data_IF_050775573519
#
_entry.id   IF_050775573519
#
_cell.length_a   1.000
_cell.length_b   1.000
_cell.length_c   1.000
_cell.angle_alpha   90.00
_cell.angle_beta   90.00
_cell.angle_gamma   90.00
#
_symmetry.space_group_name_H-M   'P 1'
#
loop_
_entity.id
_entity.type
_entity.pdbx_description
1 polymer ?
#
# COMPACT_ATOMS: atom_id res chain seq x y z
N UNK A 1 -28.94 -18.65 7.46
CA UNK A 1 -28.11 -19.96 5.83
C UNK A 1 -26.94 -19.24 6.04
N UNK A 2 -25.74 -20.14 6.65
CA UNK A 2 -24.57 -19.72 6.73
C UNK A 2 -23.90 -20.34 5.35
N UNK A 3 -22.75 -19.28 4.44
CA UNK A 3 -21.72 -19.69 3.98
C UNK A 3 -20.62 -19.45 3.73
N UNK A 4 -19.38 -20.26 3.85
CA UNK A 4 -18.11 -20.18 3.58
C UNK A 4 -17.58 -20.03 2.21
N UNK A 5 -17.18 -19.17 2.32
CA UNK A 5 -15.85 -18.98 0.87
C UNK A 5 -14.37 -18.88 1.55
N UNK A 6 -14.01 -19.39 0.52
CA UNK A 6 -12.51 -19.55 0.80
C UNK A 6 -11.74 -18.94 -0.52
N UNK A 7 -11.07 -17.79 -0.62
CA UNK A 7 -10.66 -17.33 -1.36
C UNK A 7 -8.81 -17.01 -1.44
N UNK A 8 -8.39 -17.13 -2.91
CA UNK A 8 -7.17 -16.97 -3.28
C UNK A 8 -6.73 -15.64 -2.69
N UNK A 9 -5.66 -15.63 -2.78
CA UNK A 9 -4.70 -14.29 -2.57
C UNK A 9 -5.52 -13.14 -3.66
N UNK A 10 -5.12 -13.41 -4.65
CA UNK A 10 -5.75 -12.09 -5.70
C UNK A 10 -6.98 -12.39 -5.32
N UNK A 11 -8.53 -12.80 -5.12
CA UNK A 11 -9.51 -12.31 -5.04
C UNK A 11 -9.91 -11.77 -3.56
N UNK A 12 -8.48 -11.98 -2.10
CA UNK A 12 -8.67 -11.33 -1.05
C UNK A 12 -8.19 -9.69 -1.29
N UNK A 13 -7.69 -10.06 -2.29
CA UNK A 13 -6.48 -8.61 -2.82
C UNK A 13 -7.78 -7.50 -3.48
N UNK A 14 -8.48 -8.37 -4.53
CA UNK A 14 -9.82 -7.55 -4.83
C UNK A 14 -11.01 -7.77 -3.86
N UNK A 15 -11.20 -7.88 -2.97
CA UNK A 15 -11.91 -7.41 -2.10
C UNK A 15 -11.61 -6.41 -0.83
N UNK A 16 -10.10 -6.28 -0.88
CA UNK A 16 -9.63 -5.11 -0.18
C UNK A 16 -9.36 -4.16 -1.15
N UNK A 17 -8.97 -4.21 -2.37
CA UNK A 17 -9.34 -3.52 -3.56
C UNK A 17 -10.71 -2.55 -3.40
N UNK A 18 -11.91 -2.89 -3.39
CA UNK A 18 -13.27 -2.63 -3.35
C UNK A 18 -13.19 -2.02 -2.15
N UNK A 19 -12.75 -2.40 -1.23
CA UNK A 19 -13.16 -2.25 0.13
C UNK A 19 -12.60 -0.87 0.57
N UNK A 20 -11.17 -0.77 -0.08
CA UNK A 20 -10.23 0.60 0.70
C UNK A 20 -10.96 1.72 -0.75
N UNK A 21 -10.72 1.20 -1.87
CA UNK A 21 -11.33 2.42 -3.01
C UNK A 21 -12.53 2.70 -1.69
N UNK A 22 -13.70 2.02 -1.61
CA UNK A 22 -15.35 2.47 -1.21
C UNK A 22 -15.19 3.53 0.26
N UNK A 23 -13.88 3.44 0.97
CA UNK A 23 -14.01 4.27 2.16
C UNK A 23 -14.20 5.64 2.04
N UNK A 24 -15.48 6.08 2.92
CA UNK A 24 -14.88 7.33 3.02
C UNK A 24 -14.38 8.77 2.86
N UNK A 25 -13.13 8.15 3.87
CA UNK A 25 -11.96 8.53 3.90
C UNK A 25 -11.00 8.41 2.62
N UNK A 26 -11.21 7.90 2.25
CA UNK A 26 -10.57 7.69 0.91
C UNK A 26 -11.01 8.41 -0.32
N UNK A 27 -12.48 8.45 -0.42
CA UNK A 27 -12.96 9.25 -2.00
C UNK A 27 -12.74 10.22 -1.47
N UNK A 28 -12.85 11.34 0.07
CA UNK A 28 -12.40 12.39 0.50
C UNK A 28 -11.15 12.82 -0.14
N UNK A 29 -10.31 12.31 0.26
CA UNK A 29 -8.77 12.71 0.28
C UNK A 29 -8.47 13.02 -1.32
N UNK A 30 -9.20 12.20 -1.94
CA UNK A 30 -8.90 11.51 -3.41
C UNK A 30 -9.76 12.70 -4.42
N UNK A 31 -11.05 13.58 -4.01
CA UNK A 31 -11.59 14.31 -4.44
C UNK A 31 -11.43 15.98 -3.36
N UNK A 32 -11.00 15.92 -2.24
CA UNK A 32 -10.74 17.22 -1.62
C UNK A 32 -9.13 17.87 -2.26
N UNK A 33 -8.55 16.39 -1.53
CA UNK A 33 -7.05 16.57 -0.81
C UNK A 33 -5.93 15.66 -1.87
N UNK A 34 -4.91 15.03 -1.29
CA UNK A 34 -4.34 14.22 -1.54
C UNK A 34 -4.28 12.76 -1.21
N UNK A 35 -4.78 12.09 -2.05
CA UNK A 35 -4.89 10.57 -2.55
C UNK A 35 -3.35 9.59 -2.57
N UNK A 36 -2.26 9.49 -2.16
CA UNK A 36 -1.06 8.95 -2.42
C UNK A 36 -1.37 7.49 -2.38
N UNK A 37 -1.32 6.79 -3.44
CA UNK A 37 -1.19 5.31 -3.65
C UNK A 37 0.19 4.70 -3.99
N UNK A 38 0.59 4.22 -3.02
CA UNK A 38 2.36 3.86 -3.32
C UNK A 38 2.12 2.49 -3.91
N UNK A 39 3.04 1.88 -4.56
CA UNK A 39 3.19 1.02 -5.17
C UNK A 39 3.30 -0.59 -4.64
N UNK A 40 2.27 -1.52 -4.77
CA UNK A 40 1.90 -2.98 -4.09
C UNK A 40 1.12 -3.71 -4.86
N UNK A 41 1.41 -4.79 -4.37
CA UNK A 41 0.36 -6.20 -5.04
C UNK A 41 -1.56 -6.02 -5.32
N UNK A 42 -1.46 -5.24 -3.78
CA UNK A 42 -2.84 -4.88 -3.42
C UNK A 42 -3.14 -3.68 -4.11
N UNK A 43 -2.05 -2.84 -3.63
CA UNK A 43 -2.53 -1.43 -3.79
C UNK A 43 -2.61 -1.39 -5.55
N UNK A 44 -2.38 -1.90 -6.66
CA UNK A 44 -2.63 -2.19 -8.02
C UNK A 44 -4.61 -2.58 -8.00
N UNK A 45 -5.35 -2.99 -7.25
CA UNK A 45 -6.62 -3.51 -7.22
C UNK A 45 -7.05 -2.64 -7.06
N UNK A 46 -6.36 -1.77 -5.77
CA UNK A 46 -7.59 0.00 -5.03
C UNK A 46 -7.15 0.17 -6.23
N UNK A 47 -6.22 0.64 -7.33
CA UNK A 47 -5.89 1.52 -8.26
C UNK A 47 -6.77 0.90 -9.31
N UNK A 48 -7.65 0.20 -9.64
CA UNK A 48 -8.47 -0.21 -11.20
C UNK A 48 -9.79 0.23 -10.19
N UNK A 49 -9.90 0.07 -8.96
CA UNK A 49 -11.51 0.35 -8.56
C UNK A 49 -11.27 1.82 -8.04
N UNK A 50 -10.42 2.74 -7.96
CA UNK A 50 -10.25 4.25 -7.74
C UNK A 50 -10.39 4.84 -9.12
N UNK A 51 -9.52 4.45 -10.81
CA UNK A 51 -9.48 4.62 -11.89
C UNK A 51 -10.45 4.28 -12.89
N UNK A 52 -11.46 3.25 -12.07
CA UNK A 52 -12.92 2.11 -13.09
C UNK A 52 -11.92 1.64 -14.04
N UNK A 53 -11.32 1.58 -14.14
CA UNK A 53 -10.01 1.03 -15.51
C UNK A 53 -9.20 -0.92 -15.06
N UNK A 54 -8.44 -1.32 -16.24
CA UNK A 54 -7.72 -2.18 -15.58
C UNK A 54 -5.83 -1.53 -15.93
N UNK A 55 -5.68 -1.92 -14.96
CA UNK A 55 -4.04 -2.08 -15.33
C UNK A 55 -2.97 -2.86 -15.35
N UNK A 56 -2.38 -2.78 -15.85
CA UNK A 56 -1.12 -3.92 -15.51
C UNK A 56 -0.48 -4.21 -14.47
N UNK A 57 -1.23 -4.67 -13.39
CA UNK A 57 -1.06 -4.85 -11.93
C UNK A 57 0.45 -5.07 -11.28
N UNK A 58 1.15 -6.26 -12.14
CA UNK A 58 2.37 -6.63 -11.92
C UNK A 58 3.64 -5.99 -11.83
N UNK A 59 3.36 -4.72 -13.26
CA UNK A 59 4.08 -3.44 -13.11
C UNK A 59 4.12 -2.42 -12.10
N UNK A 60 3.04 -2.53 -11.48
CA UNK A 60 2.46 -2.09 -10.35
C UNK A 60 3.33 -2.64 -8.82
N UNK A 61 3.75 -3.40 -9.17
CA UNK A 61 4.61 -3.79 -7.55
C UNK A 61 5.93 -3.31 -7.77
N UNK A 62 6.94 -3.13 -6.78
CA UNK A 62 7.99 -2.68 -6.53
C UNK A 62 8.62 -4.05 -5.80
N UNK A 63 8.59 -4.91 -4.87
CA UNK A 63 8.92 -5.77 -4.17
C UNK A 63 7.95 -6.31 -3.38
N UNK A 64 8.56 -8.03 -3.60
CA UNK A 64 7.42 -8.79 -2.92
C UNK A 64 8.19 -10.15 -2.65
N UNK A 65 7.34 -10.22 -1.80
CA UNK A 65 8.11 -12.11 -1.05
C UNK A 65 6.92 -13.00 -2.04
N UNK A 66 7.82 -13.82 -2.75
CA UNK A 66 7.59 -15.03 -3.37
C UNK A 66 8.11 -16.73 -2.43
N UNK A 67 7.27 -17.13 -2.29
CA UNK A 67 7.74 -19.04 -1.60
C UNK A 67 8.99 -18.40 -0.49
N UNK A 68 9.05 -17.31 0.10
CA UNK A 68 9.79 -17.02 1.18
C UNK A 68 11.08 -16.22 0.54
N UNK A 69 10.88 -15.89 -0.45
CA UNK A 69 12.33 -14.93 -1.19
C UNK A 69 11.67 -14.01 -1.29
N UNK A 70 12.40 -12.88 -1.27
CA UNK A 70 12.60 -11.41 -1.36
C UNK A 70 12.75 -11.17 -3.13
N UNK A 71 11.73 -10.75 -3.65
CA UNK A 71 11.92 -10.51 -4.97
C UNK A 71 11.76 -8.94 -5.41
N UNK A 72 12.31 -8.77 -6.23
CA UNK A 72 12.03 -7.36 -6.61
C UNK A 72 12.01 -6.94 -7.88
N UNK A 73 11.42 -6.51 -8.88
CA UNK A 73 10.65 -6.08 -10.15
C UNK A 73 11.77 -4.65 -10.54
N UNK A 74 12.36 -4.91 -11.55
CA UNK A 74 13.13 -3.80 -12.15
C UNK A 74 12.82 -2.65 -12.12
N UNK A 75 13.59 -1.49 -11.97
CA UNK A 75 13.04 -0.04 -12.19
C UNK A 75 12.22 0.13 -13.48
N UNK A 76 13.39 -0.16 -14.43
CA UNK A 76 12.54 0.16 -15.86
C UNK A 76 11.43 -0.78 -16.25
N UNK A 77 10.53 -1.97 -15.96
CA UNK A 77 9.33 -2.15 -16.00
C UNK A 77 8.29 -2.15 -14.65
N UNK A 78 8.74 -1.26 -14.02
CA UNK A 78 7.74 -0.75 -13.22
C UNK A 78 6.74 0.69 -13.41
N UNK A 79 5.49 0.35 -13.17
CA UNK A 79 4.35 1.88 -13.86
C UNK A 79 5.00 2.66 -12.91
N UNK A 80 4.58 3.90 -12.98
CA UNK A 80 5.10 5.34 -12.62
C UNK A 80 3.89 5.18 -11.58
N UNK A 81 4.37 5.29 -10.27
CA UNK A 81 2.76 5.87 -9.09
C UNK A 81 2.02 6.42 -9.39
N UNK A 82 0.48 6.34 -8.99
CA UNK A 82 -0.66 7.14 -9.67
C UNK A 82 -0.82 7.52 -7.80
N UNK A 83 -0.86 8.82 -7.95
CA UNK A 83 -1.84 9.54 -6.99
C UNK A 83 -3.00 10.35 -7.22
N UNK A 84 -3.54 10.72 -6.48
CA UNK A 84 -4.91 12.32 -6.53
C UNK A 84 -4.55 12.82 -6.24
N UNK A 85 -4.96 14.46 -6.87
CA UNK A 85 -5.11 15.37 -6.08
C UNK A 85 -6.37 16.26 -6.79
N UNK A 86 -7.40 16.44 -5.57
CA UNK A 86 -8.34 17.28 -5.82
C UNK A 86 -9.29 16.52 -7.32
N UNK A 87 -9.62 15.54 -7.39
CA UNK A 87 -10.34 15.05 -8.16
C UNK A 87 -9.59 14.01 -9.62
N UNK A 88 -8.46 15.21 -9.61
CA UNK A 88 -7.48 14.39 -10.74
C UNK A 88 -6.16 13.69 -10.74
N UNK A 89 -5.95 12.94 -11.65
CA UNK A 89 -4.69 11.92 -11.47
C UNK A 89 -3.52 12.53 -11.86
N UNK A 90 -2.38 12.52 -10.86
CA UNK A 90 -0.86 12.83 -10.71
C UNK A 90 0.12 11.91 -11.08
N UNK A 91 0.49 11.70 -11.86
CA UNK A 91 1.65 10.41 -12.26
C UNK A 91 3.42 11.47 -11.13
N UNK A 92 3.36 11.07 -10.25
CA UNK A 92 4.15 11.16 -9.30
C UNK A 92 4.59 10.53 -8.32
N UNK A 93 6.32 10.32 -7.97
CA UNK A 93 6.38 9.65 -7.15
C UNK A 93 6.15 9.91 -5.75
N UNK A 94 5.79 9.05 -4.68
CA UNK A 94 5.02 9.67 -3.77
C UNK A 94 5.98 10.79 -3.03
N UNK A 95 7.18 10.30 -2.87
CA UNK A 95 8.44 11.37 -2.49
C UNK A 95 7.92 12.80 -3.12
N UNK A 96 7.71 13.13 -4.21
CA UNK A 96 7.43 14.27 -4.56
C UNK A 96 5.83 15.03 -3.62
N UNK A 97 5.12 14.54 -3.18
CA UNK A 97 4.11 14.93 -2.72
C UNK A 97 4.32 14.54 -1.03
N UNK A 98 5.20 14.33 -0.50
CA UNK A 98 4.72 13.40 0.86
C UNK A 98 4.82 15.28 1.93
N UNK A 99 5.89 15.45 1.82
CA UNK A 99 6.07 17.38 2.81
C UNK A 99 5.15 18.08 2.46
N UNK A 100 3.86 17.96 1.30
CA UNK A 100 2.49 18.73 1.08
C UNK A 100 1.30 18.24 1.36
N UNK A 101 1.54 16.70 1.86
CA UNK A 101 0.45 16.13 2.46
C UNK A 101 -0.51 17.12 4.28
N UNK A 102 -1.24 16.80 4.57
CA UNK A 102 -1.76 17.44 5.60
C UNK A 102 -3.03 16.62 6.39
N UNK A 103 -3.43 16.93 7.53
CA UNK A 103 -4.55 16.03 7.89
C UNK A 103 -5.72 16.00 6.84
N UNK A 104 -6.44 15.03 6.88
CA UNK A 104 -7.13 14.67 5.53
C UNK A 104 -6.81 14.43 4.59
N UNK A 105 -5.82 14.49 4.01
CA UNK A 105 -4.93 13.35 3.30
C UNK A 105 -4.64 12.29 3.65
N UNK A 106 -4.78 10.99 2.57
CA UNK A 106 -4.56 9.76 2.95
C UNK A 106 -3.30 9.43 1.78
N UNK A 107 -2.29 8.77 2.58
CA UNK A 107 -0.78 7.49 2.22
C UNK A 107 -1.66 6.21 1.97
N UNK A 108 -1.50 5.62 1.08
CA UNK A 108 -1.78 3.95 1.30
C UNK A 108 -1.04 3.32 0.75
N UNK A 109 -0.58 2.45 1.32
CA UNK A 109 0.54 1.49 1.47
C UNK A 109 0.81 -0.04 2.01
N UNK A 110 0.88 -1.02 0.44
CA UNK A 110 0.50 -2.24 1.18
C UNK A 110 1.62 -2.79 2.27
N UNK A 111 1.75 -3.61 2.98
CA UNK A 111 2.54 -3.96 3.81
C UNK A 111 2.98 -5.57 3.30
N UNK A 112 3.65 -6.35 3.95
CA UNK A 112 4.47 -7.61 4.02
C UNK A 112 4.14 -8.92 5.27
N UNK A 113 3.50 -8.09 6.61
CA UNK A 113 3.21 -8.84 7.37
C UNK A 113 2.11 -8.03 8.10
N UNK A 114 1.03 -8.78 8.61
CA UNK A 114 0.83 -8.71 9.63
C UNK A 114 0.36 -9.54 10.54
N UNK A 115 -0.04 -9.18 12.08
CA UNK A 115 -0.07 -10.31 13.10
C UNK A 115 -1.89 -10.49 13.83
N UNK A 116 -2.46 -11.63 14.43
CA UNK A 116 -3.22 -11.61 15.58
C UNK A 116 -3.59 -10.46 16.23
N UNK A 117 -2.81 -9.11 16.47
CA UNK A 117 -2.74 -8.32 17.78
C UNK A 117 -2.91 -6.83 16.77
N UNK A 118 -2.97 -7.27 15.31
CA UNK A 118 -3.11 -5.78 14.81
C UNK A 118 -2.13 -5.06 14.33
N UNK A 119 -0.85 -5.98 14.60
CA UNK A 119 0.40 -5.21 13.83
C UNK A 119 0.93 -5.18 12.51
N UNK A 120 1.22 -4.38 11.94
CA UNK A 120 1.39 -4.19 10.48
C UNK A 120 3.10 -3.91 10.25
N UNK A 121 3.80 -5.50 9.45
CA UNK A 121 5.39 -5.07 9.09
C UNK A 121 5.50 -4.72 7.69
N UNK A 122 6.03 -3.78 7.61
CA UNK A 122 6.38 -3.46 6.17
C UNK A 122 8.13 -3.60 6.35
N UNK A 123 8.28 -4.34 4.88
CA UNK A 123 9.80 -4.55 4.89
C UNK A 123 10.34 -2.96 4.40
N UNK A 124 11.35 -2.78 4.98
CA UNK A 124 12.56 -1.57 4.54
C UNK A 124 13.61 -1.83 3.83
N UNK A 125 13.90 -1.74 2.64
CA UNK A 125 15.14 -2.20 1.59
C UNK A 125 15.79 -0.84 1.46
N UNK A 126 16.98 -1.26 1.48
CA UNK A 126 18.22 -0.21 1.19
C UNK A 126 18.29 0.93 1.71
N UNK A 127 19.52 1.70 2.13
CA UNK A 127 19.83 2.24 3.09
C UNK A 127 19.60 3.16 3.84
N UNK A 128 18.48 4.06 3.18
CA UNK A 128 17.51 4.83 3.55
C UNK A 128 16.38 4.26 3.84
N UNK A 129 15.93 3.08 3.89
CA UNK A 129 14.61 1.97 4.29
C UNK A 129 13.35 1.85 3.30
N UNK A 130 14.14 2.84 2.00
CA UNK A 130 12.94 2.71 0.58
C UNK A 130 11.68 3.82 0.61
N UNK A 131 10.42 3.55 0.72
CA UNK A 131 9.14 4.28 0.24
C UNK A 131 8.90 4.80 1.80
N UNK A 132 9.08 3.29 2.71
CA UNK A 132 8.91 3.94 4.44
C UNK A 132 9.61 5.02 5.39
N UNK A 133 11.09 4.86 4.67
CA UNK A 133 12.42 5.01 5.72
C UNK A 133 12.25 6.58 5.32
N UNK A 134 11.81 7.10 3.80
CA UNK A 134 11.44 8.76 3.61
C UNK A 134 10.24 9.03 3.90
N UNK A 135 9.22 8.13 3.97
CA UNK A 135 7.90 8.89 4.63
C UNK A 135 7.10 8.86 5.69
N UNK A 136 7.86 7.85 6.50
CA UNK A 136 7.13 7.38 7.93
C UNK A 136 7.19 8.86 8.90
N UNK A 137 8.61 9.66 8.86
CA UNK A 137 8.36 10.31 10.46
C UNK A 137 7.46 11.76 9.55
N UNK A 138 7.68 11.62 8.33
CA UNK A 138 6.74 13.23 7.88
C UNK A 138 5.18 13.16 7.81
N UNK A 139 4.70 12.05 7.27
CA UNK A 139 3.61 11.26 7.41
C UNK A 139 3.18 11.31 9.27
N UNK A 140 3.88 10.95 9.80
CA UNK A 140 3.30 10.68 11.69
C UNK A 140 3.75 12.19 11.90
N UNK A 141 4.30 13.20 11.88
CA UNK A 141 4.79 15.00 12.02
C UNK A 141 3.52 15.49 11.89
N UNK A 142 2.97 15.42 10.10
CA UNK A 142 2.23 15.59 9.99
C UNK A 142 0.64 15.56 10.03
N UNK A 143 0.64 14.60 10.99
CA UNK A 143 -0.74 14.30 11.13
C UNK A 143 -1.44 13.12 9.98
N UNK A 144 -0.83 13.00 8.88
CA UNK A 144 -1.37 11.90 7.90
C UNK A 144 -1.76 10.19 7.81
N UNK A 145 -2.99 10.11 7.67
CA UNK A 145 -3.77 8.95 8.03
C UNK A 145 -2.94 8.46 7.11
N UNK A 146 -2.40 6.99 7.35
CA UNK A 146 -1.86 5.99 6.35
C UNK A 146 -3.05 4.77 6.51
N UNK A 147 -3.29 4.00 5.61
CA UNK A 147 -3.46 2.96 5.23
C UNK A 147 -2.92 1.86 4.41
N UNK A 148 -3.22 0.96 5.76
CA UNK A 148 -1.93 -0.25 5.03
C UNK A 148 -3.32 -1.80 4.69
N UNK A 149 -2.91 -1.69 3.33
CA UNK A 149 -3.63 -2.71 2.80
C UNK A 149 -3.33 -3.99 2.96
N UNK A 150 -3.77 -5.45 3.65
CA UNK A 150 -3.06 -6.22 4.17
C UNK A 150 -3.75 -7.19 3.83
N UNK A 151 -3.47 -8.74 3.15
CA UNK A 151 -4.23 -9.55 3.33
C UNK A 151 -3.74 -10.64 4.47
N UNK A 152 -4.07 -11.67 4.63
CA UNK A 152 -4.50 -12.78 5.51
C UNK A 152 -3.58 -14.14 5.44
N UNK A 153 -3.18 -13.20 3.80
CA UNK A 153 -2.07 -14.50 3.40
C UNK A 153 -0.56 -13.69 3.66
N UNK A 154 -0.52 -13.06 4.37
CA UNK A 154 0.42 -12.54 5.24
C UNK A 154 0.56 -11.96 6.86
N UNK A 155 -0.34 -13.00 7.24
CA UNK A 155 -0.58 -13.45 8.82
C UNK A 155 1.10 -14.09 9.14
N UNK A 156 1.13 -13.77 10.08
CA UNK A 156 2.42 -13.88 11.13
C UNK A 156 2.11 -14.36 12.09
N UNK A 157 3.11 -14.77 13.33
CA UNK A 157 2.58 -15.19 14.63
C UNK A 157 2.95 -13.69 15.28
N UNK A 158 4.06 -13.25 14.80
CA UNK A 158 4.20 -12.16 15.48
C UNK A 158 5.42 -11.24 14.83
N UNK A 159 4.59 -9.81 14.17
CA UNK A 159 5.56 -8.50 13.69
C UNK A 159 6.62 -8.40 14.92
N UNK A 160 5.97 -8.05 15.81
CA UNK A 160 7.47 -7.32 16.32
C UNK A 160 8.45 -8.24 16.50
N UNK A 161 7.91 -9.44 17.00
CA UNK A 161 9.22 -10.59 16.90
C UNK A 161 9.59 -10.62 15.71
N UNK A 162 9.36 -10.56 14.32
CA UNK A 162 9.77 -10.61 13.06
C UNK A 162 10.99 -9.74 12.88
N UNK A 163 10.56 -8.49 13.89
CA UNK A 163 11.28 -6.79 13.27
C UNK A 163 12.44 -7.19 14.26
N UNK A 164 12.63 -8.31 15.04
CA UNK A 164 13.91 -8.16 15.59
C UNK A 164 14.69 -9.21 14.92
N UNK A 165 14.78 -9.66 14.04
CA UNK A 165 15.33 -10.37 13.30
C UNK A 165 15.72 -9.59 11.68
N UNK A 166 14.70 -8.77 11.40
CA UNK A 166 15.14 -7.35 10.23
C UNK A 166 16.59 -6.71 10.08
N UNK A 167 17.20 -6.14 9.27
CA UNK A 167 18.36 -5.71 9.11
C UNK A 167 19.07 -6.60 8.16
N UNK A 168 20.27 -6.40 7.86
CA UNK A 168 21.80 -6.64 7.47
C UNK A 168 22.59 -6.76 8.71
#
# INVERSE_FOLDING_TARGET
MQALFTLTSSESKRLLGKAVAAMPEVQQAKDQGYLVVGRGSTNGFILEELLKEKIDKEKYVAGQIIKGVLCVLGQGLRARPVSFHKGEVIEVEPGAVIEKLTPGDIFIKGANAVDPFGNVGVLMAGVGGGMMGQSYMALKAQGVATIYPVGLEKLIPSVEEAALYGGK
#
